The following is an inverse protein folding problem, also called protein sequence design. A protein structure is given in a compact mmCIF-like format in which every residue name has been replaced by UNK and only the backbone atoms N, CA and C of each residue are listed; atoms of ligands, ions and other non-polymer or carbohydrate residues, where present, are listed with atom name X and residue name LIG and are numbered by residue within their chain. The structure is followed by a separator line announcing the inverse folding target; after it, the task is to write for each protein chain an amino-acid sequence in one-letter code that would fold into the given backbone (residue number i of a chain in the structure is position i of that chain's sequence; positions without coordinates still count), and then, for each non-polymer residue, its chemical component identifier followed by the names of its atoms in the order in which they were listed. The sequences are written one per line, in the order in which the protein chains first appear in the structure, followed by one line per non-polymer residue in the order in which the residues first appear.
data_IF_165448911057
#
_entry.id   IF_165448911057
#
_cell.length_a   1.000
_cell.length_b   1.000
_cell.length_c   1.000
_cell.angle_alpha   90.00
_cell.angle_beta   90.00
_cell.angle_gamma   90.00
#
_symmetry.space_group_name_H-M   'P 1'
#
loop_
_entity.id
_entity.type
_entity.pdbx_description
1 polymer ?
#
# COMPACT_ATOMS: atom_id res chain seq x y z
N UNK A 1 15.77 18.82 5.40
CA UNK A 1 14.81 17.99 4.55
C UNK A 1 14.57 17.14 6.23
N UNK A 2 12.95 17.11 6.15
CA UNK A 2 13.02 16.06 7.50
C UNK A 2 12.25 14.45 7.14
N UNK A 3 13.30 13.49 7.30
CA UNK A 3 12.85 12.30 7.09
C UNK A 3 12.10 11.57 7.93
N UNK A 4 10.94 11.37 7.93
CA UNK A 4 9.76 10.41 9.22
C UNK A 4 9.69 8.92 8.65
N UNK A 5 9.76 7.94 9.57
CA UNK A 5 9.53 6.78 9.76
C UNK A 5 8.58 6.16 10.75
N UNK A 6 7.46 5.44 10.35
CA UNK A 6 6.72 4.52 10.78
C UNK A 6 7.25 3.27 11.03
N UNK A 7 6.99 2.33 11.63
CA UNK A 7 6.93 0.74 11.71
C UNK A 7 8.58 0.19 12.24
N UNK A 8 8.11 -1.01 11.92
CA UNK A 8 9.38 -0.94 11.78
C UNK A 8 10.29 -1.74 10.44
N UNK A 9 11.51 -1.77 9.83
CA UNK A 9 12.26 -1.96 8.32
C UNK A 9 12.27 -3.17 8.11
N UNK A 10 12.30 -4.16 9.17
CA UNK A 10 12.77 -5.83 9.21
C UNK A 10 11.37 -6.87 9.20
N UNK A 11 9.81 -5.48 9.14
CA UNK A 11 8.57 -5.99 9.19
C UNK A 11 8.39 -5.33 8.08
N UNK A 12 6.87 -4.38 8.77
CA UNK A 12 6.50 -3.46 7.38
C UNK A 12 6.52 -2.11 8.00
N UNK A 13 7.29 -1.13 7.38
CA UNK A 13 7.18 0.48 7.73
C UNK A 13 7.14 1.50 6.81
N UNK A 14 7.38 1.96 6.68
CA UNK A 14 6.26 3.44 6.18
C UNK A 14 7.68 4.32 6.13
N UNK A 15 8.47 5.12 4.93
CA UNK A 15 9.28 5.79 5.64
C UNK A 15 8.67 7.44 4.24
N UNK A 16 9.11 8.56 4.73
CA UNK A 16 8.66 9.56 4.24
C UNK A 16 9.31 10.76 4.07
N UNK A 17 9.52 11.72 3.26
CA UNK A 17 10.80 12.78 3.32
C UNK A 17 9.32 13.96 2.49
N UNK A 18 9.65 15.26 3.08
CA UNK A 18 9.19 16.59 2.71
C UNK A 18 10.93 17.32 2.22
N UNK A 19 10.37 17.45 0.86
CA UNK A 19 11.54 18.15 0.12
C UNK A 19 11.76 19.77 1.02
N UNK A 20 12.35 20.32 0.91
CA UNK A 20 12.96 21.69 1.44
C UNK A 20 11.91 22.67 0.52
N UNK A 21 11.96 22.74 -0.91
CA UNK A 21 11.36 23.26 -1.93
C UNK A 21 9.69 22.17 -2.07
N UNK A 22 9.23 22.55 -1.22
CA UNK A 22 8.40 21.53 -1.47
C UNK A 22 7.05 21.47 -2.24
N UNK A 23 6.86 22.72 -2.77
CA UNK A 23 5.60 23.38 -3.77
C UNK A 23 4.63 23.82 -3.04
N UNK A 24 4.91 24.06 -1.89
CA UNK A 24 3.55 24.44 -0.90
C UNK A 24 2.70 23.26 -0.65
N UNK A 25 1.77 23.43 -1.24
CA UNK A 25 0.23 22.34 -1.08
C UNK A 25 0.31 21.24 -1.75
N UNK A 26 1.83 21.01 -3.08
CA UNK A 26 1.86 20.50 -3.82
C UNK A 26 2.53 18.72 -3.20
N UNK A 27 3.47 19.77 -1.41
CA UNK A 27 4.17 18.47 -0.70
C UNK A 27 4.93 17.76 -1.57
N UNK A 28 5.62 17.98 -2.50
CA UNK A 28 6.95 17.27 -3.02
C UNK A 28 8.04 16.51 -1.99
N UNK A 29 8.22 15.61 -2.56
CA UNK A 29 8.92 14.67 -1.37
C UNK A 29 9.13 13.19 -1.79
N UNK A 30 9.60 12.38 -1.03
CA UNK A 30 9.95 11.14 -1.16
C UNK A 30 9.18 10.09 -0.29
N UNK A 31 8.65 8.90 -0.73
CA UNK A 31 7.92 7.87 -0.03
C UNK A 31 8.01 6.63 -0.18
N UNK A 32 8.32 5.55 0.60
CA UNK A 32 8.07 4.14 0.24
C UNK A 32 7.30 3.65 1.42
N UNK A 33 7.46 2.20 1.07
CA UNK A 33 6.99 0.66 1.71
C UNK A 33 8.37 0.04 2.25
N UNK A 34 8.38 -0.36 3.75
CA UNK A 34 9.65 -1.10 3.82
C UNK A 34 8.67 -2.79 3.84
N UNK A 35 8.80 -3.93 3.39
CA UNK A 35 8.94 -5.21 3.31
C UNK A 35 9.98 -6.13 3.49
N UNK A 36 9.58 -6.39 4.63
CA UNK A 36 11.06 -7.79 5.25
C UNK A 36 12.62 -7.07 4.54
N UNK A 37 12.82 -6.04 5.45
CA UNK A 37 14.02 -5.13 5.35
C UNK A 37 13.95 -4.57 2.87
N UNK A 38 13.14 -4.73 2.70
CA UNK A 38 12.99 -4.57 1.18
C UNK A 38 12.43 -3.36 1.03
N UNK A 39 13.25 -2.26 0.37
CA UNK A 39 12.23 -0.96 0.03
C UNK A 39 11.28 -1.28 -1.38
N UNK A 40 9.82 -0.73 -1.25
CA UNK A 40 9.18 -0.76 -2.38
C UNK A 40 8.73 0.37 -2.74
N UNK A 41 8.70 0.54 -3.94
CA UNK A 41 8.16 1.61 -4.73
C UNK A 41 9.66 2.29 -4.68
N UNK A 42 9.80 3.09 -6.20
CA UNK A 42 10.78 3.82 -6.83
C UNK A 42 10.97 4.93 -5.82
N UNK A 43 11.83 4.86 -4.35
CA UNK A 43 12.24 6.11 -3.73
C UNK A 43 12.90 7.20 -3.72
N UNK A 44 13.43 7.09 -5.16
CA UNK A 44 14.38 7.84 -5.60
C UNK A 44 13.76 8.95 -7.30
N UNK A 45 12.71 8.91 -7.37
CA UNK A 45 12.15 9.34 -8.54
C UNK A 45 10.93 10.60 -7.54
N UNK A 46 11.00 10.65 -6.63
CA UNK A 46 9.99 12.34 -5.66
C UNK A 46 8.69 11.20 -6.34
N UNK A 47 7.85 12.07 -5.49
CA UNK A 47 6.23 11.87 -5.40
C UNK A 47 5.62 13.07 -4.75
N UNK A 48 4.18 13.49 -5.04
CA UNK A 48 3.07 14.34 -4.66
C UNK A 48 3.07 13.95 -3.50
N UNK A 49 3.24 14.16 -1.63
CA UNK A 49 2.98 13.68 -1.36
C UNK A 49 1.67 14.40 -0.77
N UNK A 50 0.92 14.80 -1.67
CA UNK A 50 -0.80 15.00 -1.67
C UNK A 50 -1.62 14.07 -2.19
N UNK A 51 -0.97 13.74 -3.57
CA UNK A 51 -1.37 12.57 -3.92
C UNK A 51 -1.35 11.39 -2.98
N UNK A 52 -0.17 11.26 -2.13
CA UNK A 52 0.00 10.19 -1.70
C UNK A 52 -1.03 9.75 -0.58
N UNK A 53 -0.99 11.24 0.45
CA UNK A 53 -1.92 11.62 1.21
C UNK A 53 -3.71 10.71 1.02
N UNK A 54 -3.94 11.48 -0.59
CA UNK A 54 -5.25 10.88 -1.61
C UNK A 54 -5.05 9.84 -1.62
N UNK A 55 -4.27 9.03 -1.73
CA UNK A 55 -4.55 7.48 -2.05
C UNK A 55 -4.46 6.52 -0.85
N UNK A 56 -3.72 7.07 0.32
CA UNK A 56 -3.47 6.28 1.14
C UNK A 56 -4.83 6.51 2.15
N UNK A 57 -5.66 7.34 1.79
CA UNK A 57 -6.99 7.52 2.35
C UNK A 57 -7.89 6.73 2.75
N UNK A 58 -7.80 5.95 1.42
CA UNK A 58 -8.89 4.56 0.83
C UNK A 58 -8.24 3.67 1.51
N UNK A 59 -6.64 3.21 1.62
CA UNK A 59 -6.21 2.03 2.50
C UNK A 59 -6.03 2.05 3.90
N UNK A 60 -6.40 3.18 4.29
CA UNK A 60 -6.97 3.20 5.82
C UNK A 60 -8.17 3.04 5.58
N UNK A 61 -9.05 3.50 5.26
CA UNK A 61 -10.37 3.33 5.05
C UNK A 61 -10.62 1.37 5.14
N UNK A 62 -10.29 1.21 4.43
CA UNK A 62 -10.00 -0.46 4.52
C UNK A 62 -9.25 -1.36 5.52
N UNK A 63 -8.95 -0.80 6.78
CA UNK A 63 -8.09 -1.04 7.38
C UNK A 63 -9.22 -1.77 8.12
N UNK A 64 -8.70 -3.20 8.46
CA UNK A 64 -9.60 -4.09 9.34
C UNK A 64 -10.56 -4.52 8.83
N UNK A 65 -10.79 -4.62 7.28
CA UNK A 65 -11.59 -5.47 6.23
C UNK A 65 -11.44 -6.13 5.79
N UNK A 66 -9.47 -6.69 6.24
CA UNK A 66 -9.42 -7.53 4.90
C UNK A 66 -9.09 -9.02 5.08
N UNK A 67 -10.04 -9.21 6.12
CA UNK A 67 -10.12 -10.78 6.85
C UNK A 67 -10.49 -11.42 5.50
N UNK A 68 -10.10 -12.80 5.14
CA UNK A 68 -10.43 -13.68 4.16
C UNK A 68 -9.40 -14.81 4.57
N UNK A 69 -9.78 -15.92 5.42
CA UNK A 69 -9.25 -17.12 5.69
C UNK A 69 -8.81 -18.23 4.38
N UNK A 70 -10.07 -17.96 3.29
CA UNK A 70 -10.15 -19.03 2.12
C UNK A 70 -9.14 -18.53 2.04
N UNK A 71 -8.80 -16.98 1.12
CA UNK A 71 -7.89 -16.84 0.44
C UNK A 71 -5.85 -16.92 0.97
N UNK A 72 -6.03 -16.80 2.49
CA UNK A 72 -5.31 -16.51 2.94
C UNK A 72 -4.10 -18.05 3.08
N UNK A 73 -4.83 -18.68 3.25
CA UNK A 73 -4.33 -20.69 3.03
C UNK A 73 -3.83 -21.15 1.74
N UNK A 74 -4.65 -19.90 0.51
CA UNK A 74 -4.16 -20.76 -0.69
C UNK A 74 -3.09 -20.50 -1.25
N UNK A 75 -2.06 -20.89 -2.06
CA UNK A 75 -0.95 -20.72 -2.68
C UNK A 75 -0.57 -19.30 -3.04
N UNK A 76 0.42 -18.21 -3.08
CA UNK A 76 0.53 -17.26 -3.16
C UNK A 76 0.50 -16.98 -4.46
N UNK A 77 0.94 -17.58 -5.61
CA UNK A 77 0.46 -17.08 -6.60
C UNK A 77 -0.81 -17.13 -7.13
N UNK A 78 -1.50 -18.41 -7.06
CA UNK A 78 -2.98 -18.76 -7.12
C UNK A 78 -4.06 -17.46 -6.55
N UNK A 79 -3.37 -17.16 -5.09
CA UNK A 79 -4.24 -15.83 -4.47
C UNK A 79 -4.04 -14.48 -5.32
N UNK A 80 -2.55 -14.76 -5.79
CA UNK A 80 -1.80 -13.43 -6.32
C UNK A 80 -3.04 -13.10 -7.70
N UNK A 81 -2.77 -13.71 -8.97
CA UNK A 81 -3.70 -14.08 -9.98
C UNK A 81 -5.12 -13.90 -9.80
N UNK A 82 -6.14 -14.71 -8.54
CA UNK A 82 -7.90 -14.50 -8.41
C UNK A 82 -7.82 -13.55 -8.27
N UNK A 83 -7.22 -12.30 -7.01
CA UNK A 83 -7.24 -10.63 -6.80
C UNK A 83 -6.98 -9.94 -7.96
N UNK A 84 -5.77 -10.52 -8.56
CA UNK A 84 -5.43 -9.40 -9.72
C UNK A 84 -6.05 -9.40 -10.94
N UNK A 85 -6.36 -10.84 -11.27
CA UNK A 85 -8.08 -11.18 -12.25
C UNK A 85 -9.21 -10.50 -12.32
N UNK A 86 -9.47 -10.64 -10.57
CA UNK A 86 -10.94 -10.04 -10.50
C UNK A 86 -10.82 -8.62 -10.91
N UNK A 87 -10.01 -7.48 -10.86
CA UNK A 87 -9.97 -6.01 -10.65
C UNK A 87 -9.30 -5.62 -12.22
N UNK A 88 -8.59 -6.83 -12.75
CA UNK A 88 -7.76 -6.19 -14.27
C UNK A 88 -8.12 -6.99 -15.21
N UNK A 89 -8.81 -8.48 -14.92
CA UNK A 89 -8.91 -9.63 -15.63
C UNK A 89 -9.94 -8.96 -16.91
N UNK A 90 -9.73 -9.10 -17.93
CA UNK A 90 -10.87 -8.93 -19.57
C UNK A 90 -12.69 -9.57 -19.07
N UNK A 91 -12.85 -9.35 -19.01
CA UNK A 91 -14.63 -9.08 -18.89
C UNK A 91 -15.63 -10.23 -19.62
N UNK A 92 -14.34 -11.69 -20.15
CA UNK A 92 -15.10 -12.71 -20.97
C UNK A 92 -16.12 -14.04 -19.84
N UNK A 93 -15.50 -13.28 -18.64
CA UNK A 93 -15.89 -14.18 -17.40
C UNK A 93 -16.22 -13.72 -16.07
N UNK A 94 -16.86 -11.91 -16.42
CA UNK A 94 -17.41 -11.78 -14.69
C UNK A 94 -18.22 -12.04 -14.65
N UNK A 95 -17.75 -12.90 -13.67
CA UNK A 95 -18.88 -13.34 -12.67
C UNK A 95 -20.20 -12.15 -11.62
N UNK A 96 -20.46 -10.93 -11.95
CA UNK A 96 -20.85 -10.12 -11.35
C UNK A 96 -19.81 -8.43 -11.49
N UNK A 97 -19.94 -7.67 -11.40
CA UNK A 97 -19.57 -6.14 -11.08
C UNK A 97 -19.27 -6.41 -9.50
N UNK A 98 -19.91 -7.17 -8.79
CA UNK A 98 -19.95 -7.26 -7.09
C UNK A 98 -18.65 -7.82 -6.47
N UNK A 99 -17.82 -8.88 -7.36
CA UNK A 99 -16.78 -9.36 -7.04
C UNK A 99 -15.44 -8.46 -7.07
N UNK A 100 -15.38 -7.65 -8.04
CA UNK A 100 -14.08 -6.46 -8.14
C UNK A 100 -13.70 -5.55 -6.99
N UNK A 101 -14.92 -5.09 -6.72
CA UNK A 101 -15.62 -4.16 -5.50
C UNK A 101 -14.96 -5.02 -4.13
N UNK A 102 -15.21 -6.01 -4.01
CA UNK A 102 -15.38 -6.85 -2.50
C UNK A 102 -13.74 -6.96 -2.86
N UNK A 103 -12.78 -7.16 -3.93
CA UNK A 103 -11.32 -7.36 -4.02
C UNK A 103 -10.39 -6.07 -3.79
N UNK A 104 -10.96 -5.11 -4.22
CA UNK A 104 -10.27 -3.78 -4.13
C UNK A 104 -9.35 -4.12 -2.92
N UNK A 105 -10.21 -4.14 -1.53
CA UNK A 105 -9.79 -3.84 -0.34
C UNK A 105 -8.55 -4.55 -0.16
N UNK A 106 -8.28 -5.86 -0.61
CA UNK A 106 -7.07 -6.14 -0.81
C UNK A 106 -5.67 -5.34 -1.23
N UNK A 107 -6.29 -4.62 -1.90
CA UNK A 107 -4.31 -3.86 -2.83
C UNK A 107 -4.34 -2.78 -1.52
N UNK A 108 -3.15 -2.92 -1.48
CA UNK A 108 -2.81 -1.59 -0.25
C UNK A 108 -1.33 -0.85 -1.06
N UNK A 109 -1.26 -1.39 -2.38
CA UNK A 109 -0.28 -0.40 -3.88
C UNK A 109 -1.04 1.12 -3.96
N UNK A 110 -0.54 2.25 -3.09
CA UNK A 110 -0.75 3.40 -3.29
C UNK A 110 -0.64 3.35 -4.74
N UNK A 111 -1.92 4.45 -5.22
CA UNK A 111 -2.03 4.28 -6.69
C UNK A 111 -1.38 6.19 -6.78
N UNK A 112 0.13 5.96 -6.49
CA UNK A 112 0.26 6.42 -7.36
C UNK A 112 2.01 6.21 -8.14
N UNK A 113 2.63 7.00 -8.90
CA UNK A 113 3.71 6.76 -10.01
C UNK A 113 4.46 5.93 -9.51
N UNK A 114 5.65 6.49 -8.55
CA UNK A 114 6.44 5.52 -8.01
C UNK A 114 6.34 3.92 -7.22
N UNK A 115 4.64 3.63 -7.50
CA UNK A 115 4.09 2.52 -7.46
C UNK A 115 3.81 1.60 -8.46
N UNK A 116 3.70 2.26 -9.35
CA UNK A 116 2.74 1.48 -10.91
C UNK A 116 3.67 0.49 -11.54
N UNK A 117 4.92 0.01 -10.93
CA UNK A 117 5.47 -1.20 -11.11
C UNK A 117 5.23 -1.98 -10.24
N UNK A 118 4.31 -1.96 -9.49
CA UNK A 118 4.26 -2.40 -7.84
C UNK A 118 3.01 -2.99 -7.66
N UNK A 119 2.26 -4.18 -6.97
CA UNK A 119 0.94 -4.98 -7.03
C UNK A 119 1.49 -5.58 -5.61
N UNK A 120 0.36 -4.95 -4.44
CA UNK A 120 0.67 -5.53 -2.98
C UNK A 120 -0.42 -5.47 -2.73
N UNK A 121 -0.87 -7.07 -2.18
CA UNK A 121 -2.07 -7.22 -1.77
C UNK A 121 -1.75 -7.22 -0.02
N UNK A 122 -2.73 -7.35 0.60
CA UNK A 122 -2.80 -8.09 2.49
C UNK A 122 -4.19 -8.22 2.47
N UNK A 123 -3.73 -9.87 3.09
CA UNK A 123 -5.16 -10.63 3.41
C UNK A 123 -4.82 -10.96 5.17
N UNK A 124 -6.04 -10.42 5.84
CA UNK A 124 -6.10 -11.00 7.02
C UNK A 124 -6.84 -12.48 7.12
N UNK A 125 -6.14 -13.40 8.21
CA UNK A 125 -6.65 -14.07 9.06
C UNK A 125 -6.65 -14.69 10.79
N UNK A 126 -7.71 -14.11 10.91
CA UNK A 126 -7.48 -14.42 12.72
C UNK A 126 -6.56 -13.31 13.35
N UNK A 127 -5.06 -13.71 13.74
CA UNK A 127 -3.96 -13.15 14.10
C UNK A 127 -2.80 -12.44 13.42
N UNK A 128 -2.64 -13.17 12.39
CA UNK A 128 -1.69 -13.14 11.20
C UNK A 128 -2.51 -12.12 10.10
N UNK A 129 -1.30 -11.63 9.15
CA UNK A 129 -1.64 -11.10 8.19
C UNK A 129 -1.12 -11.06 6.98
N UNK A 130 -0.98 -11.24 5.37
CA UNK A 130 0.10 -12.26 4.97
C UNK A 130 0.11 -10.86 3.67
N UNK A 131 1.26 -10.48 3.30
CA UNK A 131 1.49 -9.59 2.39
C UNK A 131 1.83 -10.12 1.42
N UNK A 132 1.31 -10.32 0.16
CA UNK A 132 1.60 -10.51 -1.63
C UNK A 132 1.95 -9.01 -2.42
N UNK A 133 3.23 -9.78 -3.30
CA UNK A 133 3.51 -8.14 -3.61
C UNK A 133 4.55 -8.65 -4.75
N UNK A 134 4.41 -8.06 -5.57
CA UNK A 134 5.20 -8.29 -6.62
C UNK A 134 5.64 -7.15 -7.74
N UNK A 135 6.82 -6.91 -8.15
CA UNK A 135 7.05 -6.12 -9.07
C UNK A 135 6.85 -6.53 -10.55
N UNK A 136 6.12 -5.77 -11.38
CA UNK A 136 5.62 -5.77 -12.70
C UNK A 136 6.87 -6.88 -13.45
N UNK A 137 8.22 -6.31 -13.51
CA UNK A 137 9.03 -7.17 -13.82
C UNK A 137 9.88 -8.41 -13.27
N UNK A 138 9.39 -8.41 -12.49
CA UNK A 138 9.41 -10.10 -11.62
C UNK A 138 8.76 -11.15 -12.49
N UNK A 139 9.12 -12.11 -12.66
CA UNK A 139 8.04 -13.10 -12.86
C UNK A 139 7.18 -13.82 -11.09
N UNK A 140 7.58 -13.41 -10.51
CA UNK A 140 7.29 -14.47 -8.90
C UNK A 140 6.79 -13.39 -8.02
N UNK A 141 5.85 -13.83 -7.33
CA UNK A 141 4.68 -13.28 -5.87
C UNK A 141 6.27 -13.47 -4.94
N UNK A 142 5.87 -12.46 -4.38
CA UNK A 142 7.11 -12.60 -2.64
C UNK A 142 5.66 -12.78 -2.11
N UNK A 143 6.14 -13.05 -0.73
CA UNK A 143 5.51 -13.14 0.27
C UNK A 143 6.06 -12.87 1.77
N UNK A 144 5.00 -12.14 2.57
CA UNK A 144 5.89 -12.18 4.04
C UNK A 144 4.51 -11.87 4.85
N UNK A 145 5.05 -12.24 6.36
CA UNK A 145 3.90 -12.26 7.24
C UNK A 145 4.28 -11.31 8.50
N UNK A 146 3.11 -11.06 8.64
CA UNK A 146 2.43 -9.86 9.79
C UNK A 146 2.14 -10.68 10.78
N UNK A 147 1.69 -9.36 12.12
CA UNK A 147 0.89 -9.56 13.10
C UNK A 147 -0.34 -9.07 12.44
N UNK A 148 -1.52 -9.30 12.47
CA UNK A 148 -2.71 -8.78 12.21
C UNK A 148 -2.74 -6.98 12.66
N UNK A 149 -3.24 -6.47 11.98
CA UNK A 149 -3.23 -4.71 12.22
C UNK A 149 -1.54 -3.99 12.40
N UNK A 150 -0.99 -4.98 11.93
CA UNK A 150 0.52 -4.00 12.05
C UNK A 150 0.58 -3.22 11.21
N UNK A 151 0.27 -3.07 9.76
CA UNK A 151 0.35 -2.72 9.06
C UNK A 151 -0.53 -1.63 8.39
N UNK A 152 -2.06 -1.69 9.47
CA UNK A 152 -3.18 -0.78 9.55
C UNK A 152 -2.43 0.02 10.76
N UNK A 153 -2.05 0.16 11.80
CA UNK A 153 -1.00 0.93 12.77
C UNK A 153 -0.20 1.65 11.70
N UNK A 154 0.93 1.03 11.24
CA UNK A 154 1.55 1.90 10.65
C UNK A 154 1.24 2.75 9.02
N UNK A 155 0.06 2.29 8.71
CA UNK A 155 -0.30 3.26 7.50
C UNK A 155 -0.95 4.54 7.98
N UNK A 156 -1.86 4.01 9.30
CA UNK A 156 -2.44 5.22 9.89
C UNK A 156 -1.43 5.85 10.09
N UNK A 157 -0.70 5.88 10.76
CA UNK A 157 0.40 7.37 11.36
C UNK A 157 1.47 7.75 10.90
N UNK A 158 1.30 6.80 9.19
CA UNK A 158 2.63 8.04 8.26
C UNK A 158 0.75 8.77 7.29
N UNK A 159 -0.30 8.24 7.04
CA UNK A 159 -1.08 9.13 6.76
C UNK A 159 -2.14 10.14 7.60
N UNK A 160 -1.71 10.13 9.40
CA UNK A 160 -1.97 11.25 10.45
C UNK A 160 -0.63 12.42 9.73
N UNK A 161 0.15 11.71 9.86
CA UNK A 161 1.61 12.64 9.48
C UNK A 161 1.36 13.19 8.09
N UNK A 162 1.15 13.18 7.12
CA UNK A 162 0.49 13.52 6.07
C UNK A 162 -0.48 14.52 5.94
N UNK A 163 -1.60 14.39 6.34
CA UNK A 163 -2.63 14.86 6.84
C UNK A 163 -2.27 16.60 7.36
N UNK A 164 -1.58 16.33 8.54
CA UNK A 164 -1.08 17.29 9.33
C UNK A 164 0.51 18.19 8.80
N UNK A 165 1.12 17.57 7.50
CA UNK A 165 1.63 18.06 6.97
C UNK A 165 1.11 19.01 6.06
N UNK A 166 -0.27 19.12 5.36
CA UNK A 166 -0.92 19.33 4.65
C UNK A 166 -1.78 20.70 5.21
N UNK A 167 -2.47 20.45 6.35
CA UNK A 167 -3.41 21.38 7.08
C UNK A 167 -1.97 22.53 7.60
N UNK A 168 -0.83 22.04 7.45
CA UNK A 168 0.33 23.16 7.73
C UNK A 168 0.31 23.75 6.57
N UNK A 169 0.72 23.38 5.32
CA UNK A 169 0.61 23.77 3.69
C UNK A 169 -0.13 24.65 3.23
N UNK A 170 -1.26 24.43 3.79
CA UNK A 170 -3.07 24.94 3.45
C UNK A 170 -2.68 26.25 4.44
N UNK A 171 -2.12 26.34 5.71
CA UNK A 171 -2.18 27.49 6.36
C UNK A 171 -1.16 28.65 6.19
N UNK A 172 0.10 27.93 5.26
CA UNK A 172 1.02 29.23 4.82
C UNK A 172 1.31 29.82 3.97
#
# INVERSE_FOLDING_TARGET
MASMEFGDRTRFAVSLELDEDSGGQWMFGKFCYWIDGKMIGNYEEGTSLRDTLTALKWIVHDSGKREDCARFEMPSEDVFEAIDSSMYGQAENASSESDGDATARFEISPQIDIFNQWKIYLIDCRSQARLLYKNLSDPNVSEFFLKRAEFDACIQLAWDQLNALYDRALSA
#
